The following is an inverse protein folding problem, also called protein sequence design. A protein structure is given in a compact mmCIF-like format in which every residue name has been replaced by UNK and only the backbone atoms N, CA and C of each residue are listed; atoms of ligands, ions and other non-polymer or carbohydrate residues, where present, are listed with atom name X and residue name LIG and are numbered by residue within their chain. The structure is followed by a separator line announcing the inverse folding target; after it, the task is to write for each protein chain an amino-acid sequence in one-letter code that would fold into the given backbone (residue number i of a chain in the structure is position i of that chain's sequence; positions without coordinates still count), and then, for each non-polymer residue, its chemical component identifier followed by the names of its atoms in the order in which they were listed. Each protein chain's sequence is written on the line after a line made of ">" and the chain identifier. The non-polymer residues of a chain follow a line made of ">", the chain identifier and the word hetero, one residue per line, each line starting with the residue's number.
data_IF_207132140056
#
_entry.id   IF_207132140056
#
_cell.length_a   1.000
_cell.length_b   1.000
_cell.length_c   1.000
_cell.angle_alpha   90.00
_cell.angle_beta   90.00
_cell.angle_gamma   90.00
#
_symmetry.space_group_name_H-M   'P 1'
#
loop_
_entity.id
_entity.type
_entity.pdbx_description
1 polymer ?
#
# COMPACT_ATOMS: atom_id res chain seq x y z
N UNK A 1 -9.56 -18.92 24.06
CA UNK A 1 -8.78 -18.12 23.51
C UNK A 1 -10.09 -16.83 23.57
N UNK A 2 -9.70 -15.71 23.95
CA UNK A 2 -10.66 -14.88 23.75
C UNK A 2 -11.33 -14.19 22.40
N UNK A 3 -12.53 -14.36 21.63
CA UNK A 3 -12.96 -14.02 20.31
C UNK A 3 -12.83 -12.99 20.04
N UNK A 4 -12.15 -11.61 20.81
CA UNK A 4 -12.19 -10.48 20.87
C UNK A 4 -11.59 -9.79 19.39
N UNK A 5 -12.18 -9.10 19.01
CA UNK A 5 -11.35 -8.30 17.55
C UNK A 5 -10.57 -7.25 18.03
N UNK A 6 -9.43 -7.64 17.48
CA UNK A 6 -8.25 -6.89 17.64
C UNK A 6 -8.84 -5.22 17.14
N UNK A 7 -9.22 -4.02 18.01
CA UNK A 7 -9.04 -3.30 17.72
C UNK A 7 -9.12 -2.03 18.13
N UNK A 8 -7.43 -2.07 18.41
CA UNK A 8 -6.74 -0.78 19.28
C UNK A 8 -7.31 0.55 19.17
N UNK A 9 -7.68 1.07 18.30
CA UNK A 9 -8.08 2.55 18.09
C UNK A 9 -9.67 2.78 17.84
N UNK A 10 -10.40 1.99 18.70
CA UNK A 10 -11.80 1.45 18.73
C UNK A 10 -12.02 3.03 19.83
N UNK A 11 -13.03 4.02 18.78
CA UNK A 11 -13.61 5.37 19.71
C UNK A 11 -12.95 6.20 19.42
N UNK A 12 -11.67 6.02 18.22
CA UNK A 12 -10.92 7.33 17.35
C UNK A 12 -11.54 7.85 16.03
N UNK A 13 -11.88 9.38 16.06
CA UNK A 13 -12.72 9.40 14.76
C UNK A 13 -12.14 10.27 14.15
N UNK A 14 -11.84 9.90 12.60
CA UNK A 14 -10.71 10.57 11.48
C UNK A 14 -11.54 10.73 10.70
N UNK A 15 -11.37 12.69 10.40
CA UNK A 15 -11.93 12.73 9.20
C UNK A 15 -10.82 13.12 8.42
N UNK A 16 -11.16 12.08 7.09
CA UNK A 16 -10.32 12.51 5.93
C UNK A 16 -10.54 12.84 4.30
N UNK A 17 -9.83 14.22 4.03
CA UNK A 17 -10.18 14.77 2.88
C UNK A 17 -8.83 13.91 2.00
N UNK A 18 -9.14 13.10 1.52
CA UNK A 18 -8.37 12.00 0.98
C UNK A 18 -8.38 11.39 -1.12
N UNK A 19 -7.53 11.67 -1.58
CA UNK A 19 -7.75 11.07 -2.72
C UNK A 19 -6.46 9.95 -3.21
N UNK A 20 -7.18 9.16 -4.39
CA UNK A 20 -5.89 8.63 -5.20
C UNK A 20 -5.70 7.09 -4.09
N UNK A 21 -4.45 7.04 -3.58
CA UNK A 21 -4.10 6.08 -2.76
C UNK A 21 -3.56 6.11 -1.64
N UNK A 22 -2.90 7.03 -1.77
CA UNK A 22 -1.24 7.27 -0.71
C UNK A 22 -2.48 7.35 0.73
N UNK A 23 -2.38 8.51 1.03
CA UNK A 23 -3.37 8.42 2.91
C UNK A 23 -4.56 7.61 2.50
N UNK A 24 -5.26 6.90 1.62
CA UNK A 24 -6.88 6.05 1.62
C UNK A 24 -6.10 4.67 2.05
N UNK A 25 -4.56 4.46 1.59
CA UNK A 25 -4.07 3.44 2.14
C UNK A 25 -3.72 3.29 3.53
N UNK A 26 -3.34 4.71 3.93
CA UNK A 26 -3.15 4.55 5.65
C UNK A 26 -4.14 4.81 6.50
N UNK A 27 -5.16 6.02 5.99
CA UNK A 27 -6.91 5.71 6.85
C UNK A 27 -7.24 4.32 6.65
N UNK A 28 -7.34 3.17 5.58
CA UNK A 28 -7.75 2.07 5.40
C UNK A 28 -6.89 1.18 6.89
N UNK A 29 -5.47 1.12 7.18
CA UNK A 29 -4.77 0.62 7.61
C UNK A 29 -5.38 1.27 9.14
N UNK A 30 -5.85 2.92 9.60
CA UNK A 30 -6.52 2.87 10.90
C UNK A 30 -7.69 2.71 11.27
N UNK A 31 -8.19 2.08 9.85
CA UNK A 31 -9.52 1.72 10.05
C UNK A 31 -9.86 0.00 10.63
N UNK A 32 -9.04 -0.74 9.74
CA UNK A 32 -8.90 -1.87 10.01
C UNK A 32 -8.10 -2.19 11.69
N UNK A 33 -7.38 -1.54 11.84
CA UNK A 33 -7.24 -1.14 13.70
C UNK A 33 -8.16 -0.37 14.45
N UNK A 34 -9.80 -0.26 13.88
CA UNK A 34 -10.77 0.36 14.88
C UNK A 34 -11.25 1.27 14.72
N UNK A 35 -10.85 2.43 14.28
CA UNK A 35 -11.03 3.74 13.77
C UNK A 35 -12.30 3.82 13.09
N UNK A 36 -12.94 4.11 13.70
CA UNK A 36 -14.05 5.72 12.68
C UNK A 36 -13.22 6.19 11.83
N UNK A 37 -13.45 6.06 10.33
CA UNK A 37 -12.80 6.78 9.13
C UNK A 37 -14.42 7.26 8.68
N UNK A 38 -14.13 9.07 8.24
CA UNK A 38 -14.78 9.17 7.72
C UNK A 38 -14.15 9.92 5.76
N UNK A 39 -14.29 9.92 5.00
CA UNK A 39 -13.95 10.69 4.11
C UNK A 39 -14.93 11.63 3.49
N UNK A 40 -14.71 12.83 3.06
CA UNK A 40 -15.15 13.62 2.16
C UNK A 40 -14.53 13.65 0.88
N UNK A 41 -15.62 13.82 0.46
CA UNK A 41 -15.66 14.00 -1.40
C UNK A 41 -16.06 14.99 -2.00
N UNK A 42 -15.52 15.26 -3.13
CA UNK A 42 -16.37 16.71 -3.77
C UNK A 42 -17.48 16.22 -4.53
N UNK A 43 -18.24 16.87 -5.02
CA UNK A 43 -19.49 16.36 -5.85
C UNK A 43 -18.70 15.84 -7.14
N UNK A 44 -19.44 15.62 -7.77
CA UNK A 44 -18.67 14.17 -8.54
C UNK A 44 -17.76 13.41 -8.37
N UNK A 45 -17.61 13.18 -6.83
CA UNK A 45 -16.80 12.19 -6.86
C UNK A 45 -15.18 12.17 -6.77
N UNK A 46 -14.29 11.30 -6.64
CA UNK A 46 -12.88 11.51 -7.11
C UNK A 46 -13.10 10.40 -8.53
N UNK A 47 -12.65 10.90 -9.36
CA UNK A 47 -12.80 10.15 -11.02
C UNK A 47 -11.91 9.12 -10.97
N UNK A 48 -10.74 8.65 -9.76
CA UNK A 48 -10.43 7.73 -9.30
C UNK A 48 -11.35 6.52 -8.72
N UNK A 49 -12.76 6.12 -8.39
CA UNK A 49 -13.61 6.19 -8.30
C UNK A 49 -14.43 5.27 -9.51
N UNK A 50 -13.59 4.99 -10.76
CA UNK A 50 -14.13 4.28 -12.08
C UNK A 50 -13.06 2.92 -11.75
N UNK A 51 -11.55 3.16 -11.10
CA UNK A 51 -10.69 2.24 -10.78
C UNK A 51 -11.55 1.12 -9.74
N UNK A 52 -12.19 0.19 -9.86
CA UNK A 52 -13.12 -0.36 -8.92
C UNK A 52 -11.79 -1.26 -7.91
N UNK A 53 -11.19 -1.91 -8.58
CA UNK A 53 -10.15 -2.92 -8.01
C UNK A 53 -8.93 -1.80 -7.19
N UNK A 54 -8.92 -0.24 -7.35
CA UNK A 54 -8.30 0.41 -6.38
C UNK A 54 -9.08 1.14 -4.92
N UNK A 55 -10.13 1.36 -5.68
CA UNK A 55 -11.51 1.60 -4.87
C UNK A 55 -11.77 0.69 -3.69
N UNK A 56 -11.83 -0.40 -4.20
CA UNK A 56 -12.25 -1.77 -3.13
C UNK A 56 -10.99 -2.03 -2.12
N UNK A 57 -9.48 -2.02 -2.87
CA UNK A 57 -8.63 -2.36 -2.13
C UNK A 57 -8.18 -1.05 -1.36
N UNK A 58 -8.46 0.24 -1.55
CA UNK A 58 -8.71 1.48 -0.06
C UNK A 58 -9.48 2.08 0.43
N UNK A 59 -10.29 2.04 0.05
CA UNK A 59 -11.63 2.73 0.71
C UNK A 59 -12.67 1.81 1.11
N UNK A 60 -12.48 0.68 1.45
CA UNK A 60 -13.22 -0.82 2.17
C UNK A 60 -13.84 -0.30 3.52
N UNK A 61 -14.72 -0.22 4.41
CA UNK A 61 -15.32 -0.14 5.57
C UNK A 61 -15.36 0.83 5.73
N UNK A 62 -14.54 2.23 4.83
CA UNK A 62 -14.66 3.49 5.49
C UNK A 62 -16.01 4.03 5.26
N UNK A 63 -16.73 5.12 6.60
CA UNK A 63 -18.17 5.76 5.40
C UNK A 63 -17.87 6.61 4.78
N UNK A 64 -18.24 7.36 3.48
CA UNK A 64 -17.87 8.44 2.61
C UNK A 64 -19.37 9.39 2.68
N UNK A 65 -18.88 10.66 2.61
CA UNK A 65 -19.72 11.92 2.72
C UNK A 65 -19.62 12.70 1.44
N UNK A 66 -19.81 13.50 0.74
CA UNK A 66 -19.79 14.56 0.04
C UNK A 66 -20.43 15.58 0.15
N UNK A 67 -19.38 16.60 0.23
CA UNK A 67 -19.51 18.30 1.02
C UNK A 67 -18.77 18.93 -0.48
N UNK A 68 -20.17 19.80 -0.80
CA UNK A 68 -19.29 21.16 -1.64
C UNK A 68 -18.66 22.07 -0.58
N UNK A 69 -17.44 22.01 -0.97
CA UNK A 69 -16.83 23.06 -0.24
C UNK A 69 -16.87 24.67 -0.81
N UNK A 70 -16.90 24.36 -1.62
CA UNK A 70 -17.41 25.55 -2.25
C UNK A 70 -18.15 26.66 -1.57
N UNK A 71 -19.33 26.00 -1.21
CA UNK A 71 -20.28 26.72 -0.47
C UNK A 71 -19.91 26.89 0.66
N UNK A 72 -20.31 28.34 1.56
CA UNK A 72 -20.12 28.48 2.47
C UNK A 72 -20.88 27.34 3.87
N UNK A 73 -21.83 27.28 3.21
CA UNK A 73 -22.45 26.02 4.32
C UNK A 73 -21.94 25.07 4.79
N UNK A 74 -21.08 24.52 3.33
CA UNK A 74 -20.44 23.15 3.20
C UNK A 74 -19.24 23.22 4.00
N UNK A 75 -18.66 24.42 4.00
CA UNK A 75 -17.30 24.28 4.58
C UNK A 75 -17.59 24.62 5.99
N UNK A 76 -18.72 24.97 6.65
CA UNK A 76 -19.50 25.11 8.14
C UNK A 76 -19.65 23.95 8.46
N UNK A 77 -19.90 22.90 7.83
CA UNK A 77 -20.46 21.26 7.93
C UNK A 77 -18.95 20.68 8.16
N UNK A 78 -18.14 20.90 7.31
CA UNK A 78 -17.05 20.49 7.10
C UNK A 78 -16.23 20.88 8.60
N UNK A 79 -15.95 22.06 8.97
CA UNK A 79 -15.45 22.84 10.00
C UNK A 79 -15.68 21.55 11.37
N UNK A 80 -17.43 22.01 11.79
CA UNK A 80 -17.97 21.00 12.58
C UNK A 80 -17.95 19.95 12.80
N UNK A 81 -17.61 19.00 11.75
CA UNK A 81 -17.32 17.66 11.27
C UNK A 81 -15.60 17.44 12.06
N UNK A 82 -14.87 18.52 11.36
CA UNK A 82 -13.60 18.28 12.34
C UNK A 82 -13.04 18.70 13.31
N UNK A 83 -14.17 19.47 14.24
CA UNK A 83 -14.30 19.80 15.88
C UNK A 83 -14.38 18.58 16.23
N UNK A 84 -15.88 17.80 15.79
CA UNK A 84 -16.07 16.55 16.15
C UNK A 84 -14.82 15.13 16.29
N UNK A 85 -14.02 15.27 15.16
CA UNK A 85 -12.79 14.34 14.62
C UNK A 85 -11.68 13.96 15.89
N UNK A 86 -11.04 13.36 16.37
CA UNK A 86 -9.63 13.33 17.08
C UNK A 86 -8.64 13.59 16.15
N UNK A 87 -8.58 12.87 14.71
CA UNK A 87 -7.58 13.38 13.84
C UNK A 87 -8.28 13.72 12.88
N UNK A 88 -7.82 14.75 11.69
CA UNK A 88 -8.27 15.82 10.25
C UNK A 88 -6.92 15.03 9.29
N UNK A 89 -7.16 14.58 8.46
CA UNK A 89 -5.95 14.39 7.69
C UNK A 89 -6.39 14.55 6.05
N UNK A 90 -5.36 14.99 5.54
CA UNK A 90 -5.48 15.21 3.79
C UNK A 90 -3.99 14.61 3.50
N UNK A 91 -4.69 14.52 1.96
CA UNK A 91 -3.04 14.21 0.77
C UNK A 91 -3.39 15.60 -0.41
N UNK A 92 -4.02 16.37 -0.08
CA UNK A 92 -3.80 17.64 -1.02
C UNK A 92 -2.44 18.27 -1.14
N UNK A 93 -2.47 19.42 -2.32
CA UNK A 93 -1.48 20.23 -1.96
C UNK A 93 -1.74 21.18 -1.15
N UNK A 94 -0.79 21.32 -0.43
CA UNK A 94 -1.17 22.46 1.11
C UNK A 94 -1.84 23.77 0.81
N UNK A 95 -1.79 24.32 -0.35
CA UNK A 95 -2.84 25.62 -0.86
C UNK A 95 -4.51 25.21 -0.34
N UNK A 96 -4.63 24.00 -0.71
CA UNK A 96 -6.51 23.43 -1.19
C UNK A 96 -6.98 23.74 0.29
N UNK A 97 -6.63 23.31 1.54
CA UNK A 97 -7.32 23.24 2.67
C UNK A 97 -7.60 24.75 2.70
N UNK A 98 -6.41 25.40 2.87
CA UNK A 98 -6.53 26.97 3.22
C UNK A 98 -7.37 28.11 2.72
N UNK A 99 -7.87 27.25 1.12
CA UNK A 99 -8.69 27.95 0.57
C UNK A 99 -10.13 27.90 1.19
N UNK A 100 -10.68 27.17 2.22
CA UNK A 100 -11.79 26.61 2.51
C UNK A 100 -11.77 27.01 4.20
N UNK A 101 -10.72 28.10 4.68
CA UNK A 101 -10.20 27.72 6.02
C UNK A 101 -10.42 26.52 6.84
N UNK A 102 -10.00 25.47 7.00
CA UNK A 102 -9.78 23.78 7.09
C UNK A 102 -8.30 23.52 7.04
N UNK A 103 -7.04 24.49 7.35
CA UNK A 103 -6.03 24.66 7.46
C UNK A 103 -5.59 24.25 9.05
N UNK A 104 -4.78 23.50 9.42
CA UNK A 104 -4.43 23.00 10.20
C UNK A 104 -4.07 24.02 11.51
N UNK A 105 -3.28 24.84 11.69
CA UNK A 105 -3.65 26.13 12.43
C UNK A 105 -5.05 26.29 12.63
N UNK A 106 -5.95 26.46 11.92
CA UNK A 106 -7.45 27.18 11.87
C UNK A 106 -7.86 26.01 12.60
N UNK A 107 -7.77 24.66 12.50
CA UNK A 107 -8.28 24.03 13.29
C UNK A 107 -8.12 23.82 14.75
N UNK A 108 -6.84 23.59 14.71
CA UNK A 108 -6.11 23.73 16.47
C UNK A 108 -6.42 24.96 16.97
N UNK A 109 -5.92 26.10 16.69
CA UNK A 109 -6.83 27.05 17.55
C UNK A 109 -8.18 26.65 17.87
N UNK A 110 -9.12 26.12 17.50
CA UNK A 110 -10.20 25.93 17.79
C UNK A 110 -10.61 24.60 18.95
N UNK A 111 -9.65 23.71 18.54
CA UNK A 111 -9.34 22.50 19.21
C UNK A 111 -7.94 21.71 19.35
N UNK A 112 -6.94 22.70 20.25
CA UNK A 112 -5.97 21.96 20.63
C UNK A 112 -5.60 20.48 21.08
N UNK A 113 -6.40 20.02 21.06
CA UNK A 113 -6.26 18.28 21.07
C UNK A 113 -6.17 17.75 19.62
N UNK A 114 -6.43 18.35 18.89
CA UNK A 114 -6.70 17.97 17.56
C UNK A 114 -5.10 17.58 16.54
N UNK A 115 -5.27 16.27 16.19
CA UNK A 115 -3.90 16.22 15.55
C UNK A 115 -4.26 15.99 14.32
N UNK A 116 -3.76 16.79 13.09
CA UNK A 116 -3.42 17.26 11.81
C UNK A 116 -2.65 16.78 11.40
N UNK A 117 -2.79 15.87 10.15
CA UNK A 117 -1.64 15.37 9.24
C UNK A 117 -1.84 15.77 7.43
N UNK A 118 -0.78 16.43 6.77
CA UNK A 118 -1.03 16.92 5.28
C UNK A 118 0.24 15.97 5.07
N UNK A 119 -0.19 15.42 3.94
CA UNK A 119 0.49 14.24 3.33
C UNK A 119 0.46 15.16 1.71
N UNK A 120 1.68 15.80 1.39
CA UNK A 120 1.91 15.85 -0.20
C UNK A 120 2.92 15.71 -0.81
N UNK A 121 3.46 15.50 -1.61
CA UNK A 121 4.30 14.75 -2.45
C UNK A 121 5.77 15.15 -2.22
N UNK A 122 6.14 16.49 -1.73
CA UNK A 122 7.29 16.81 -1.64
C UNK A 122 7.51 17.91 0.11
N UNK A 123 6.78 17.77 0.74
CA UNK A 123 6.27 18.14 1.44
C UNK A 123 6.38 19.51 2.11
N UNK A 124 6.22 20.11 3.46
CA UNK A 124 6.42 21.85 3.15
C UNK A 124 7.52 21.95 4.69
N UNK A 125 8.41 23.36 4.52
CA UNK A 125 8.34 23.93 3.57
C UNK A 125 9.30 23.48 2.43
N UNK A 126 8.96 24.40 1.31
CA UNK A 126 10.58 23.83 0.08
C UNK A 126 10.14 24.66 -1.29
N UNK A 127 10.80 24.75 -1.84
CA UNK A 127 10.44 25.24 -3.27
C UNK A 127 9.34 24.43 -4.13
N UNK A 128 9.61 23.38 -3.94
CA UNK A 128 8.13 22.46 -4.51
C UNK A 128 7.17 22.13 -4.10
N UNK A 129 7.03 22.64 -2.54
CA UNK A 129 5.63 22.53 -1.76
C UNK A 129 4.42 22.38 -2.13
N UNK A 130 4.05 22.98 -3.67
CA UNK A 130 3.06 23.05 -4.49
C UNK A 130 2.95 22.78 -5.52
N UNK A 131 4.47 21.93 -5.89
CA UNK A 131 4.13 20.93 -7.14
C UNK A 131 3.35 19.53 -6.76
N UNK A 132 2.45 19.55 -8.15
CA UNK A 132 1.52 18.34 -8.27
C UNK A 132 2.49 17.34 -8.35
N UNK A 133 2.21 16.52 -7.81
CA UNK A 133 2.86 15.04 -7.69
C UNK A 133 1.85 13.38 -7.04
N UNK A 134 1.90 12.60 -7.74
CA UNK A 134 1.84 11.00 -8.08
C UNK A 134 2.82 10.03 -7.68
N UNK A 135 2.39 9.08 -7.20
CA UNK A 135 3.80 8.10 -6.78
C UNK A 135 4.67 8.45 -7.71
N UNK A 136 4.51 7.81 -9.24
CA UNK A 136 5.73 8.10 -10.18
C UNK A 136 6.53 9.01 -9.74
N UNK A 137 6.22 10.33 -9.81
CA UNK A 137 6.82 11.69 -9.46
C UNK A 137 8.17 11.03 -8.09
N UNK A 138 7.24 11.23 -6.81
CA UNK A 138 7.77 11.07 -5.87
C UNK A 138 8.89 9.71 -5.71
N UNK A 139 8.83 8.54 -6.50
CA UNK A 139 9.79 7.41 -6.88
C UNK A 139 10.78 7.96 -7.48
N UNK A 140 10.68 8.69 -8.82
CA UNK A 140 11.78 9.25 -9.51
C UNK A 140 12.70 10.41 -8.55
N UNK A 141 11.41 11.24 -8.00
CA UNK A 141 12.57 12.27 -7.30
C UNK A 141 13.68 11.58 -5.89
N UNK A 142 12.43 10.88 -5.62
CA UNK A 142 13.43 10.21 -3.96
C UNK A 142 14.62 9.41 -4.29
N UNK A 143 14.85 9.22 -5.58
CA UNK A 143 15.73 8.24 -6.02
C UNK A 143 15.83 7.02 -6.34
N UNK A 144 14.49 6.61 -6.15
CA UNK A 144 14.60 4.93 -5.94
C UNK A 144 14.96 4.35 -7.35
N UNK A 145 13.97 5.11 -8.38
CA UNK A 145 14.18 4.48 -9.98
C UNK A 145 15.37 4.22 -10.02
N UNK A 146 16.30 5.14 -10.05
CA UNK A 146 17.77 5.28 -10.26
C UNK A 146 18.47 4.08 -10.40
N UNK A 147 18.24 3.12 -8.73
CA UNK A 147 18.36 1.83 -8.22
C UNK A 147 17.68 0.49 -8.70
N UNK A 148 16.56 0.97 -9.62
CA UNK A 148 15.78 0.21 -9.96
C UNK A 148 16.17 -0.07 -11.77
N UNK A 149 17.07 -0.42 -12.16
CA UNK A 149 17.61 -0.74 -13.16
C UNK A 149 18.71 -1.86 -13.52
N UNK A 150 18.84 -2.48 -14.70
CA UNK A 150 19.95 -3.39 -14.83
C UNK A 150 20.96 -3.09 -15.47
N UNK A 151 22.37 -3.22 -16.04
CA UNK A 151 23.03 -2.68 -16.51
C UNK A 151 23.05 -2.06 -17.93
N UNK A 152 23.29 -1.44 -18.48
CA UNK A 152 22.68 -0.84 -19.71
C UNK A 152 21.45 -0.13 -20.10
N UNK A 153 20.57 -0.19 -19.33
CA UNK A 153 19.57 -0.37 -19.54
C UNK A 153 18.98 1.43 -18.90
N UNK A 154 17.25 1.54 -18.82
CA UNK A 154 16.71 2.85 -18.43
C UNK A 154 16.25 2.30 -17.36
N UNK A 155 16.38 3.74 -16.26
CA UNK A 155 15.40 3.06 -15.28
C UNK A 155 14.21 2.46 -15.13
N UNK A 156 13.85 1.59 -14.54
CA UNK A 156 12.43 1.00 -14.32
C UNK A 156 11.59 1.42 -12.91
N UNK A 157 10.50 1.42 -13.00
CA UNK A 157 9.67 1.43 -11.80
C UNK A 157 9.34 0.08 -10.89
N UNK A 158 9.06 0.63 -9.48
CA UNK A 158 8.60 -0.71 -8.53
C UNK A 158 7.09 -1.37 -9.21
N UNK A 159 6.94 -2.20 -9.60
CA UNK A 159 5.57 -2.31 -9.90
C UNK A 159 4.41 -1.78 -11.18
N UNK A 160 3.03 -1.97 -10.62
CA UNK A 160 2.04 -0.88 -10.74
C UNK A 160 1.95 0.39 -10.40
N UNK A 161 2.84 0.76 -9.89
CA UNK A 161 3.02 2.23 -9.66
C UNK A 161 2.20 2.58 -8.44
N UNK A 162 2.53 2.05 -7.36
CA UNK A 162 1.38 2.21 -5.87
C UNK A 162 2.62 2.10 -4.67
N UNK A 163 3.82 1.75 -5.42
CA UNK A 163 4.51 1.80 -4.29
C UNK A 163 4.76 3.00 -3.24
N UNK A 164 5.38 3.80 -3.69
CA UNK A 164 5.63 4.67 -2.92
C UNK A 164 4.22 5.83 -1.84
N UNK A 165 3.02 5.12 -2.69
CA UNK A 165 1.44 5.86 -2.13
C UNK A 165 1.68 4.73 -0.87
N UNK A 166 1.86 3.65 -0.78
CA UNK A 166 1.39 2.33 0.23
C UNK A 166 2.53 3.06 1.17
N UNK A 167 3.75 3.06 0.99
CA UNK A 167 4.82 3.64 2.13
C UNK A 167 4.59 4.88 2.83
N UNK A 168 4.24 5.93 1.78
CA UNK A 168 3.68 6.87 2.39
C UNK A 168 2.43 6.16 3.45
N UNK A 169 1.48 6.20 2.84
CA UNK A 169 0.35 5.55 3.73
C UNK A 169 0.75 5.05 4.89
N UNK A 170 1.44 3.98 5.33
CA UNK A 170 1.96 3.19 6.02
C UNK A 170 3.03 4.11 6.90
N UNK A 171 3.41 5.49 6.81
CA UNK A 171 4.42 6.35 7.45
C UNK A 171 2.84 7.24 8.20
N UNK A 172 1.76 7.74 7.53
CA UNK A 172 1.02 8.21 7.38
C UNK A 172 0.15 7.77 9.00
N UNK A 173 -0.29 6.34 8.72
CA UNK A 173 -0.34 5.88 9.58
C UNK A 173 -0.12 5.67 11.25
N UNK A 174 1.47 5.30 10.85
CA UNK A 174 2.22 5.63 12.19
C UNK A 174 2.66 6.57 12.84
N UNK A 175 2.71 7.75 12.17
CA UNK A 175 2.92 9.19 12.57
C UNK A 175 1.72 9.48 13.71
N UNK A 176 0.46 8.91 12.67
CA UNK A 176 -1.09 9.85 13.52
C UNK A 176 -1.26 8.66 14.96
N UNK A 177 -0.61 7.23 15.12
CA UNK A 177 -0.64 6.51 15.98
C UNK A 177 0.40 6.89 16.94
N UNK A 178 1.58 7.45 16.58
CA UNK A 178 2.79 8.00 17.56
C UNK A 178 1.81 9.90 18.12
N UNK A 179 1.50 9.98 17.18
CA UNK A 179 0.20 11.87 17.80
C UNK A 179 -0.64 10.84 18.95
N UNK A 180 -1.19 10.12 18.58
CA UNK A 180 -2.19 9.78 19.51
C UNK A 180 -1.84 9.15 21.00
N UNK A 181 -0.76 8.40 20.67
CA UNK A 181 -0.32 7.98 22.10
C UNK A 181 0.81 9.42 22.69
N UNK A 182 1.24 10.49 22.39
CA UNK A 182 1.21 11.63 22.61
C UNK A 182 0.53 12.45 23.39
N UNK A 183 -0.73 12.47 22.62
CA UNK A 183 -1.78 13.19 23.31
C UNK A 183 -2.34 12.64 24.32
N UNK A 184 -2.30 11.07 24.17
CA UNK A 184 -2.98 10.18 25.46
C UNK A 184 -2.16 10.70 26.77
N UNK A 185 -0.71 11.66 26.90
CA UNK A 185 0.23 11.79 27.62
C UNK A 185 -0.12 12.97 28.29
N UNK A 186 0.04 14.00 27.02
CA UNK A 186 -0.06 15.47 27.06
C UNK A 186 -1.22 16.47 26.97
N UNK A 187 -2.30 15.29 26.52
CA UNK A 187 -3.67 16.31 26.43
C UNK A 187 -3.96 17.04 25.28
N UNK A 188 -2.63 17.48 24.10
CA UNK A 188 -2.37 18.10 23.18
C UNK A 188 -2.65 17.42 21.86
N UNK A 189 -2.99 17.65 20.89
CA UNK A 189 -2.58 17.08 19.76
C UNK A 189 -1.01 17.69 18.71
N UNK A 190 -1.31 16.93 17.82
CA UNK A 190 -0.01 17.76 16.74
C UNK A 190 -0.36 17.84 15.62
N UNK A 191 0.38 19.07 14.34
CA UNK A 191 0.22 19.41 13.62
C UNK A 191 1.42 18.34 12.49
N UNK A 192 1.65 17.28 11.50
CA UNK A 192 2.08 16.71 10.96
C UNK A 192 2.18 16.72 9.46
N UNK A 193 3.52 17.08 9.16
CA UNK A 193 3.82 16.98 7.34
C UNK A 193 4.42 15.98 7.04
N UNK A 194 4.32 15.83 6.07
CA UNK A 194 4.66 14.21 5.88
C UNK A 194 4.55 14.35 4.27
N UNK A 195 6.44 14.14 4.02
CA UNK A 195 6.50 14.21 2.54
C UNK A 195 6.63 12.81 1.84
N UNK A 196 5.80 12.44 0.88
CA UNK A 196 5.88 11.26 -0.09
C UNK A 196 7.29 10.71 -0.61
N UNK A 197 8.04 11.98 -0.78
CA UNK A 197 9.07 11.72 -1.55
C UNK A 197 10.08 11.51 -0.15
N UNK A 198 10.26 12.15 0.96
CA UNK A 198 10.93 11.78 2.13
C UNK A 198 10.75 10.30 2.66
N UNK A 199 9.64 9.55 2.45
CA UNK A 199 9.34 8.67 2.70
C UNK A 199 10.51 7.59 1.90
N UNK A 200 10.48 8.04 0.47
CA UNK A 200 11.17 7.21 -0.44
C UNK A 200 13.00 7.35 -0.07
N UNK A 201 12.96 8.60 0.24
CA UNK A 201 14.42 8.65 1.00
C UNK A 201 14.98 8.25 2.42
N UNK A 202 14.13 8.63 3.04
CA UNK A 202 14.03 7.44 4.11
C UNK A 202 14.24 5.79 4.03
N UNK A 203 13.45 5.27 3.12
CA UNK A 203 14.09 4.02 2.92
C UNK A 203 15.20 3.61 2.35
N UNK A 204 15.87 4.55 1.65
CA UNK A 204 17.69 4.54 0.99
C UNK A 204 18.38 5.11 2.13
N UNK A 205 18.06 5.19 3.56
CA UNK A 205 19.47 5.81 4.26
C UNK A 205 20.57 5.27 4.30
N UNK A 206 20.65 3.85 4.19
CA UNK A 206 22.13 3.32 4.21
C UNK A 206 22.99 4.14 2.45
N UNK A 207 22.26 3.52 1.47
CA UNK A 207 22.81 4.19 0.29
C UNK A 207 23.24 5.80 0.27
N UNK A 208 22.13 6.51 0.89
CA UNK A 208 23.09 7.92 0.94
C UNK A 208 24.11 7.60 1.92
N UNK A 209 24.27 7.03 2.92
CA UNK A 209 25.38 7.26 4.14
C UNK A 209 26.40 6.77 3.07
N UNK A 210 26.16 5.21 2.37
CA UNK A 210 27.35 5.11 1.68
C UNK A 210 27.74 6.09 0.92
N UNK A 211 26.75 6.81 -0.27
CA UNK A 211 27.45 8.30 -1.31
C UNK A 211 27.93 9.11 -0.60
N UNK A 212 27.74 9.53 0.86
CA UNK A 212 28.29 10.64 1.78
C UNK A 212 30.19 10.28 2.18
N UNK A 213 29.99 8.74 2.30
CA UNK A 213 31.59 8.13 2.91
C UNK A 213 32.13 7.79 1.76
N UNK A 214 31.63 7.25 0.71
CA UNK A 214 33.06 6.78 -0.32
C UNK A 214 32.48 8.01 -1.15
N UNK A 215 31.74 8.70 -1.43
CA UNK A 215 32.01 9.68 -2.62
C UNK A 215 31.52 9.59 -4.00
N UNK A 216 31.15 7.93 -3.62
CA UNK A 216 30.51 7.97 -5.09
C UNK A 216 28.92 7.44 -5.20
N UNK A 217 28.60 7.73 -6.14
CA UNK A 217 27.09 7.31 -6.32
C UNK A 217 26.97 5.98 -6.28
N UNK A 218 25.82 4.93 -5.26
CA UNK A 218 25.60 4.01 -5.32
C UNK A 218 25.10 3.25 -6.85
N UNK A 219 25.87 2.27 -7.22
CA UNK A 219 25.13 1.52 -8.73
C UNK A 219 24.15 0.55 -8.51
N UNK A 220 22.99 0.13 -9.30
CA UNK A 220 22.43 -0.84 -9.34
C UNK A 220 23.50 -2.16 -10.00
N UNK A 221 22.82 -3.20 -9.32
CA UNK A 221 23.60 -3.81 -9.95
C UNK A 221 22.62 -5.48 -10.22
N UNK A 222 21.14 -4.98 -10.56
CA UNK A 222 20.22 -5.49 -10.81
C UNK A 222 19.85 -6.84 -10.50
N UNK A 223 19.33 -7.46 -10.09
CA UNK A 223 18.96 -8.44 -9.51
C UNK A 223 20.78 -9.26 -8.63
N UNK A 224 21.78 -8.82 -8.44
CA UNK A 224 22.83 -9.38 -8.37
C UNK A 224 23.24 -8.68 -6.94
N UNK A 225 23.88 -8.96 -5.68
CA UNK A 225 24.45 -8.40 -4.76
C UNK A 225 26.22 -8.57 -4.78
N UNK A 226 27.01 -7.86 -4.56
CA UNK A 226 28.19 -8.06 -4.35
C UNK A 226 28.57 -9.30 -2.80
N UNK A 227 27.82 -9.26 -2.10
CA UNK A 227 28.04 -9.53 -0.49
C UNK A 227 27.01 -11.27 -0.28
N UNK A 228 26.80 -11.01 -1.76
CA UNK A 228 25.60 -12.55 -1.52
C UNK A 228 26.09 -13.29 -3.06
N UNK A 229 26.62 -13.96 -3.14
CA UNK A 229 27.18 -14.85 -4.79
C UNK A 229 26.90 -16.18 -4.87
N UNK A 230 25.74 -16.97 -5.70
CA UNK A 230 25.24 -15.78 -6.54
C UNK A 230 24.03 -15.72 -5.86
N UNK A 231 23.55 -14.13 -6.12
CA UNK A 231 21.84 -13.63 -6.01
C UNK A 231 21.30 -13.67 -7.11
N UNK A 232 20.24 -13.67 -7.92
CA UNK A 232 19.77 -13.62 -8.84
C UNK A 232 18.11 -14.88 -9.32
N UNK A 233 17.21 -13.90 -10.47
CA UNK A 233 16.17 -14.76 -10.65
C UNK A 233 16.62 -15.41 -11.61
N UNK A 234 16.34 -16.72 -12.12
CA UNK A 234 16.71 -17.61 -12.77
C UNK A 234 15.61 -18.28 -13.19
N UNK A 235 15.03 -18.86 -14.63
CA UNK A 235 14.57 -19.32 -15.54
C UNK A 235 14.08 -20.68 -14.89
N UNK A 236 12.99 -21.35 -14.80
CA UNK A 236 12.35 -22.60 -14.65
C UNK A 236 12.17 -23.21 -15.98
N UNK A 237 11.41 -24.54 -16.00
CA UNK A 237 10.92 -25.13 -16.83
C UNK A 237 9.67 -24.52 -16.74
N UNK A 238 8.84 -24.16 -17.73
CA UNK A 238 7.63 -23.23 -18.25
C UNK A 238 7.35 -21.78 -19.39
N UNK A 239 6.41 -21.39 -19.34
CA UNK A 239 6.56 -20.38 -20.02
C UNK A 239 6.69 -19.02 -18.93
N UNK A 240 7.67 -18.05 -19.39
CA UNK A 240 7.71 -17.60 -17.85
C UNK A 240 7.55 -17.74 -16.34
N UNK A 241 8.57 -18.71 -16.05
CA UNK A 241 8.56 -19.44 -14.91
C UNK A 241 10.05 -19.39 -14.08
N UNK A 242 9.99 -18.56 -12.96
CA UNK A 242 11.34 -17.99 -12.11
C UNK A 242 11.13 -18.62 -11.17
N UNK A 243 12.71 -18.55 -10.75
CA UNK A 243 12.75 -18.93 -9.42
C UNK A 243 13.95 -17.75 -8.66
N UNK A 244 13.94 -17.27 -7.33
CA UNK A 244 14.82 -15.82 -6.67
C UNK A 244 15.94 -17.38 -5.47
N UNK A 245 16.96 -17.02 -6.06
CA UNK A 245 18.49 -17.61 -5.71
C UNK A 245 19.16 -16.82 -4.80
N UNK A 246 19.43 -16.72 -3.55
CA UNK A 246 20.36 -16.44 -2.47
C UNK A 246 21.42 -17.05 -1.94
N UNK A 247 22.56 -16.71 -2.37
CA UNK A 247 23.56 -17.67 -1.44
C UNK A 247 24.63 -16.56 -0.30
N UNK A 248 24.49 -16.46 0.68
CA UNK A 248 24.43 -15.93 1.93
C UNK A 248 26.37 -16.03 2.19
N UNK A 249 27.12 -17.29 2.19
CA UNK A 249 28.17 -17.86 2.22
C UNK A 249 29.02 -18.88 1.75
N UNK A 250 30.43 -19.18 1.33
CA UNK A 250 30.86 -20.03 0.97
C UNK A 250 30.54 -21.12 1.30
N UNK A 251 29.74 -21.14 2.71
CA UNK A 251 29.34 -22.77 3.28
C UNK A 251 27.98 -22.74 2.59
N UNK A 252 27.10 -22.07 2.58
CA UNK A 252 25.64 -22.19 1.74
C UNK A 252 25.68 -22.40 -0.19
N UNK A 253 27.43 -22.10 -0.40
CA UNK A 253 27.68 -22.19 -1.76
C UNK A 253 27.91 -24.02 -2.12
N UNK A 254 28.83 -24.40 -1.00
CA UNK A 254 29.04 -25.75 -1.11
C UNK A 254 27.60 -27.06 -0.86
N UNK A 255 26.98 -26.52 -0.11
CA UNK A 255 25.27 -27.26 -0.20
C UNK A 255 24.75 -27.04 -1.31
N UNK A 256 25.02 -26.07 -2.21
CA UNK A 256 24.12 -25.26 -3.18
C UNK A 256 24.94 -26.27 -4.65
N UNK A 257 25.91 -26.79 -4.32
CA UNK A 257 27.09 -27.74 -5.39
C UNK A 257 26.68 -28.81 -5.43
N UNK A 258 27.18 -29.57 -4.00
CA UNK A 258 25.55 -30.85 -3.90
C UNK A 258 24.77 -30.65 -4.41
N UNK A 259 24.01 -30.10 -4.05
CA UNK A 259 22.33 -30.12 -4.49
C UNK A 259 21.96 -30.35 -6.01
N UNK A 260 22.70 -29.42 -6.55
CA UNK A 260 22.69 -29.32 -8.06
C UNK A 260 23.73 -30.69 -8.96
N UNK A 261 23.93 -31.22 -8.28
CA UNK A 261 25.03 -32.48 -8.59
C UNK A 261 25.75 -31.93 -10.23
N UNK A 262 25.64 -30.27 -10.08
CA UNK A 262 26.42 -29.90 -11.28
C UNK A 262 28.20 -30.11 -11.27
N UNK A 263 28.91 -31.00 -11.79
CA UNK A 263 29.98 -31.23 -11.33
C UNK A 263 31.43 -29.80 -12.16
N UNK A 264 30.60 -28.94 -12.86
CA UNK A 264 30.60 -28.18 -13.10
C UNK A 264 31.00 -26.73 -12.40
N UNK A 265 30.35 -26.73 -11.25
CA UNK A 265 29.99 -25.53 -10.17
C UNK A 265 31.38 -26.35 -9.40
N UNK A 266 31.62 -26.95 -9.29
CA UNK A 266 32.56 -27.55 -8.34
C UNK A 266 34.03 -27.48 -9.07
N UNK A 267 34.16 -26.40 -9.81
CA UNK A 267 35.70 -25.63 -10.04
C UNK A 267 36.62 -24.37 -8.68
N UNK A 268 37.46 -24.87 -8.68
CA UNK A 268 38.04 -24.11 -7.63
C UNK A 268 37.42 -22.20 -8.17
N UNK A 269 37.60 -22.03 -9.67
CA UNK A 269 37.24 -20.79 -9.97
C UNK A 269 35.69 -20.00 -8.97
N UNK A 270 35.13 -21.04 -8.58
CA UNK A 270 33.82 -20.64 -8.01
C UNK A 270 33.48 -20.68 -6.37
N UNK A 271 34.97 -21.27 -5.36
CA UNK A 271 35.16 -21.79 -4.13
C UNK A 271 34.65 -20.38 -3.03
N UNK A 272 35.35 -19.34 -3.71
CA UNK A 272 35.06 -17.90 -2.60
C UNK A 272 33.94 -16.64 -3.12
N UNK A 273 33.33 -16.13 -2.14
CA UNK A 273 31.98 -15.32 -2.94
C UNK A 273 32.96 -14.46 -3.48
N UNK A 274 34.50 -13.90 -3.47
CA UNK A 274 34.85 -13.06 -4.16
C UNK A 274 35.17 -13.35 -5.69
N UNK A 275 35.59 -14.74 -5.88
CA UNK A 275 35.93 -15.58 -6.96
C UNK A 275 34.32 -15.84 -7.95
N UNK A 276 33.17 -16.08 -7.03
CA UNK A 276 31.78 -16.48 -7.73
C UNK A 276 31.71 -14.73 -8.14
N UNK A 277 31.81 -13.75 -7.59
CA UNK A 277 31.53 -12.69 -7.71
C UNK A 277 32.44 -12.06 -9.19
N UNK A 278 33.67 -12.24 -9.43
CA UNK A 278 34.69 -11.89 -10.37
C UNK A 278 33.75 -12.78 -11.77
N UNK A 279 33.16 -13.59 -11.17
CA UNK A 279 33.18 -15.35 -12.78
C UNK A 279 31.26 -15.01 -12.43
N UNK A 280 30.76 -13.95 -12.15
CA UNK A 280 29.14 -13.91 -12.24
C UNK A 280 28.40 -13.92 -13.30
N UNK A 281 29.32 -13.33 -14.51
CA UNK A 281 28.11 -14.09 -15.31
C UNK A 281 27.92 -15.08 -16.05
N UNK A 282 29.23 -16.14 -16.22
CA UNK A 282 29.56 -17.30 -16.42
C UNK A 282 28.52 -18.28 -15.30
N UNK A 283 28.40 -18.16 -14.16
CA UNK A 283 27.70 -18.19 -13.00
C UNK A 283 26.50 -18.39 -13.06
N UNK A 284 26.09 -17.31 -13.38
CA UNK A 284 24.29 -17.37 -13.86
C UNK A 284 24.05 -18.08 -15.01
N UNK A 285 24.58 -17.92 -15.89
CA UNK A 285 24.22 -19.15 -17.21
C UNK A 285 24.44 -20.10 -16.45
N UNK A 286 25.13 -20.93 -16.31
CA UNK A 286 25.40 -22.08 -15.59
C UNK A 286 23.92 -22.65 -14.55
N UNK A 287 23.73 -21.31 -13.79
CA UNK A 287 22.57 -21.51 -12.78
C UNK A 287 21.24 -21.49 -13.74
N UNK A 288 21.27 -20.98 -14.41
CA UNK A 288 19.92 -20.49 -15.34
C UNK A 288 19.92 -22.03 -16.38
N UNK A 289 20.88 -22.32 -16.87
CA UNK A 289 20.85 -23.82 -17.27
C UNK A 289 20.69 -24.89 -16.72
N UNK A 290 20.59 -25.32 -15.37
CA UNK A 290 20.41 -25.91 -14.15
C UNK A 290 18.71 -25.99 -13.86
N UNK A 291 18.29 -24.81 -13.58
CA UNK A 291 16.92 -24.21 -13.43
C UNK A 291 16.12 -24.47 -14.43
N UNK A 292 16.53 -24.10 -15.29
CA UNK A 292 15.27 -24.31 -16.82
C UNK A 292 15.10 -25.62 -16.90
N UNK A 293 15.37 -26.72 -16.59
CA UNK A 293 14.72 -27.96 -16.36
C UNK A 293 14.22 -28.18 -15.49
N UNK A 294 13.78 -27.82 -14.31
CA UNK A 294 13.37 -27.79 -13.12
C UNK A 294 12.32 -27.11 -12.78
N UNK A 295 11.04 -27.83 -12.38
CA UNK A 295 10.24 -26.91 -11.48
C UNK A 295 10.11 -26.07 -10.57
N UNK A 296 9.47 -24.51 -10.26
CA UNK A 296 10.09 -23.80 -9.28
C UNK A 296 9.70 -24.33 -8.40
N UNK A 297 8.84 -25.18 -8.00
CA UNK A 297 8.35 -25.28 -6.35
C UNK A 297 9.29 -26.23 -6.20
N UNK A 298 9.47 -26.89 -7.05
CA UNK A 298 10.00 -28.33 -6.53
C UNK A 298 11.55 -27.91 -5.83
N UNK A 299 11.88 -27.17 -6.89
CA UNK A 299 13.41 -26.62 -6.97
C UNK A 299 13.57 -26.14 -5.46
N UNK A 300 12.21 -25.09 -5.36
CA UNK A 300 12.43 -24.16 -4.07
C UNK A 300 12.73 -25.52 -3.01
N UNK A 301 11.47 -26.09 -2.78
CA UNK A 301 11.69 -27.02 -1.85
C UNK A 301 12.94 -28.28 -1.73
N UNK A 302 13.29 -28.92 -2.82
CA UNK A 302 14.83 -29.13 -2.28
C UNK A 302 15.84 -28.05 -2.12
N UNK A 303 15.84 -26.99 -2.60
CA UNK A 303 16.82 -25.70 -1.71
C UNK A 303 16.67 -25.38 -0.45
N UNK A 304 15.28 -25.84 0.09
CA UNK A 304 15.36 -25.05 1.20
C UNK A 304 15.27 -26.08 2.05
N UNK A 305 15.57 -27.60 2.02
CA UNK A 305 15.80 -28.90 2.62
C UNK A 305 17.55 -28.61 2.99
N UNK A 306 18.41 -27.56 2.40
CA UNK A 306 20.04 -27.53 2.63
C UNK A 306 19.86 -25.88 3.14
N UNK A 307 18.37 -25.29 3.53
CA UNK A 307 18.40 -23.96 4.36
C UNK A 307 19.05 -22.63 3.23
N UNK A 308 18.86 -23.15 1.87
CA UNK A 308 19.36 -22.37 0.85
C UNK A 308 17.94 -21.20 0.37
N UNK A 309 18.49 -19.60 0.87
CA UNK A 309 17.21 -18.70 0.44
C UNK A 309 16.95 -19.02 -1.00
N UNK A 310 15.81 -19.11 -1.28
CA UNK A 310 14.83 -19.41 -2.30
C UNK A 310 13.91 -19.52 -2.35
N UNK A 311 13.13 -18.47 -3.65
CA UNK A 311 11.36 -18.37 -3.32
C UNK A 311 11.04 -18.77 -4.62
N UNK A 312 9.86 -19.53 -5.35
CA UNK A 312 9.16 -19.27 -6.54
C UNK A 312 8.63 -17.93 -7.25
N UNK A 313 9.46 -17.23 -7.88
CA UNK A 313 8.82 -16.07 -8.56
C UNK A 313 6.89 -16.29 -8.77
N UNK A 314 6.41 -15.73 -8.26
CA UNK A 314 4.95 -15.84 -7.98
C UNK A 314 4.02 -14.98 -8.98
N UNK A 315 3.14 -15.13 -9.29
CA UNK A 315 1.59 -14.40 -9.98
C UNK A 315 0.95 -13.71 -8.71
N UNK A 316 0.25 -13.06 -8.98
CA UNK A 316 -0.75 -12.75 -7.71
C UNK A 316 -2.05 -14.09 -7.88
N UNK A 317 -1.86 -14.75 -8.66
CA UNK A 317 -3.03 -15.57 -8.77
C UNK A 317 -2.57 -16.90 -7.89
N UNK A 318 -1.02 -17.31 -8.17
CA UNK A 318 -0.38 -18.53 -7.49
C UNK A 318 -0.23 -17.45 -6.25
N UNK A 319 0.06 -16.35 -5.79
CA UNK A 319 0.12 -16.15 -4.37
C UNK A 319 -1.49 -16.13 -3.71
N UNK A 320 -2.61 -16.04 -4.09
CA UNK A 320 -3.85 -16.08 -3.64
C UNK A 320 -4.03 -17.39 -3.23
N UNK A 321 -3.77 -18.54 -3.93
CA UNK A 321 -3.93 -20.20 -4.12
C UNK A 321 -2.39 -21.00 -2.83
N UNK A 322 -1.59 -19.82 -2.50
CA UNK A 322 -0.29 -19.99 -2.01
C UNK A 322 -1.17 -21.04 -0.59
N UNK A 323 -0.67 -22.14 -0.18
CA UNK A 323 -0.98 -22.90 0.85
C UNK A 323 -0.57 -22.06 2.53
N UNK A 324 0.52 -21.38 2.09
CA UNK A 324 0.94 -20.50 3.31
C UNK A 324 0.27 -19.50 3.80
N UNK A 325 -0.29 -18.73 2.54
CA UNK A 325 -1.05 -17.23 2.86
C UNK A 325 -2.37 -18.04 2.90
N UNK A 326 -2.81 -18.95 2.71
CA UNK A 326 -4.31 -19.87 3.02
C UNK A 326 -4.11 -19.77 4.72
N UNK A 327 -2.98 -20.45 5.06
CA UNK A 327 -3.02 -21.43 6.38
C UNK A 327 -2.83 -19.83 7.16
N UNK A 328 -2.01 -18.82 6.63
CA UNK A 328 -2.10 -17.43 7.38
C UNK A 328 -3.43 -16.49 7.43
N UNK A 329 -4.50 -16.71 7.09
CA UNK A 329 -5.77 -15.93 6.21
C UNK A 329 -4.81 -14.92 5.75
N UNK A 330 -4.50 -14.86 4.64
CA UNK A 330 -3.78 -13.81 3.95
C UNK A 330 -4.51 -12.62 3.36
N UNK A 331 -5.96 -13.73 3.21
CA UNK A 331 -7.12 -12.89 2.04
C UNK A 331 -8.52 -13.50 3.05
N UNK A 332 -9.30 -12.44 2.64
CA UNK A 332 -9.96 -12.33 3.38
C UNK A 332 -11.06 -11.88 2.48
N UNK A 333 -12.48 -12.70 2.10
CA UNK A 333 -13.43 -12.39 1.47
C UNK A 333 -14.54 -11.23 1.42
N UNK A 334 -14.44 -10.21 1.24
CA UNK A 334 -15.21 -9.08 1.15
C UNK A 334 -16.48 -9.27 0.24
N UNK A 335 -17.78 -8.99 0.69
CA UNK A 335 -18.84 -9.57 -0.12
C UNK A 335 -19.19 -7.79 -0.43
N UNK A 336 -19.70 -7.27 -1.58
CA UNK A 336 -19.94 -6.48 -2.51
C UNK A 336 -21.73 -6.11 -2.56
N UNK A 337 -22.43 -4.96 -1.80
CA UNK A 337 -23.47 -5.05 -1.96
C UNK A 337 -23.89 -4.85 -3.58
N UNK A 338 -23.33 -4.46 -4.48
CA UNK A 338 -23.33 -5.07 -6.02
C UNK A 338 -22.23 -5.77 -6.28
N UNK A 339 -22.93 -6.70 -7.28
CA UNK A 339 -21.52 -7.78 -7.90
C UNK A 339 -20.44 -6.64 -8.30
N UNK A 340 -19.27 -7.17 -8.48
CA UNK A 340 -17.97 -6.49 -9.08
C UNK A 340 -17.69 -7.28 -10.06
N UNK A 341 -17.60 -7.13 -11.71
CA UNK A 341 -16.85 -7.91 -12.20
C UNK A 341 -17.44 -9.29 -12.55
N UNK A 342 -19.11 -9.54 -11.83
CA UNK A 342 -19.98 -10.76 -12.08
C UNK A 342 -19.48 -11.78 -10.72
N UNK A 343 -18.53 -10.72 -9.71
CA UNK A 343 -18.70 -11.71 -8.32
C UNK A 343 -19.14 -11.18 -7.12
N UNK A 344 -19.92 -11.55 -6.28
CA UNK A 344 -20.50 -11.37 -4.87
C UNK A 344 -19.62 -10.81 -4.13
N UNK A 345 -18.02 -11.43 -4.45
CA UNK A 345 -16.68 -10.99 -3.11
C UNK A 345 -15.83 -11.15 -4.19
N UNK A 346 -15.04 -10.25 -3.64
CA UNK A 346 -13.34 -9.85 -3.87
C UNK A 346 -12.51 -10.67 -2.46
N UNK A 347 -11.57 -11.25 -2.96
CA UNK A 347 -10.47 -11.44 -1.90
C UNK A 347 -9.85 -10.08 -1.62
N UNK A 348 -9.41 -9.32 -0.86
CA UNK A 348 -8.73 -9.23 0.00
C UNK A 348 -7.77 -8.92 1.21
N UNK A 349 -6.42 -8.46 1.44
CA UNK A 349 -5.42 -8.49 2.20
C UNK A 349 -5.89 -7.92 3.04
N UNK A 350 -6.01 -8.39 4.66
CA UNK A 350 -6.20 -7.86 5.94
C UNK A 350 -4.62 -7.55 5.87
N UNK A 351 -5.09 -6.71 7.49
CA UNK A 351 -3.32 -6.53 8.05
C UNK A 351 -2.50 -7.82 8.14
N UNK A 352 -1.10 -7.46 7.62
CA UNK A 352 -0.61 -8.63 7.63
C UNK A 352 0.47 -9.50 8.88
N UNK A 353 -0.26 -9.03 9.84
CA UNK A 353 0.12 -9.43 11.02
C UNK A 353 -0.85 -10.47 11.90
N UNK A 354 -0.65 -11.07 13.16
CA UNK A 354 -1.56 -11.85 13.99
C UNK A 354 -0.84 -11.37 14.88
N UNK A 355 -2.48 -11.03 16.32
CA UNK A 355 -2.20 -10.22 17.30
C UNK A 355 -2.25 -12.22 18.08
N UNK A 356 -1.83 -12.48 19.22
CA UNK A 356 -1.84 -13.59 19.83
C UNK A 356 -3.26 -13.43 20.56
N UNK A 357 -4.31 -14.24 20.29
CA UNK A 357 -5.89 -14.91 20.99
C UNK A 357 -6.45 -13.43 20.58
N UNK A 358 -6.07 -13.01 19.66
CA UNK A 358 -7.27 -11.89 18.95
C UNK A 358 -7.60 -12.36 17.49
N UNK A 359 -9.08 -11.59 17.17
CA UNK A 359 -9.32 -11.64 15.57
C UNK A 359 -8.94 -10.73 14.90
N UNK A 360 -8.30 -10.18 13.81
CA UNK A 360 -8.45 -9.53 12.62
C UNK A 360 -10.03 -8.97 12.62
N UNK A 361 -9.86 -7.61 12.47
CA UNK A 361 -11.45 -7.33 11.97
C UNK A 361 -11.40 -7.76 10.57
N UNK A 362 -12.76 -8.21 10.50
CA UNK A 362 -13.23 -8.82 9.01
C UNK A 362 -13.20 -6.98 7.90
N UNK A 363 -12.86 -7.19 7.07
CA UNK A 363 -13.11 -6.26 5.84
C UNK A 363 -14.52 -6.07 5.50
N UNK A 364 -14.89 -5.32 5.21
CA UNK A 364 -16.34 -4.67 4.77
C UNK A 364 -16.29 -4.04 3.36
N UNK A 365 -17.27 -3.62 2.43
CA UNK A 365 -17.55 -3.09 1.09
C UNK A 365 -17.12 -1.60 1.42
N UNK A 366 -16.81 -1.15 0.39
CA UNK A 366 -16.32 0.35 0.80
C UNK A 366 -17.69 0.83 -0.19
N UNK A 367 -17.92 2.11 0.33
CA UNK A 367 -19.16 3.28 0.39
C UNK A 367 -18.81 3.83 -0.77
N UNK A 368 -20.23 4.46 -1.67
CA UNK A 368 -20.42 5.45 -2.77
C UNK A 368 -20.40 6.63 -2.22
N UNK A 369 -19.87 7.57 -3.12
CA UNK A 369 -19.96 9.08 -2.96
C UNK A 369 -21.34 10.08 -1.67
N UNK A 370 -21.30 10.09 -0.95
CA UNK A 370 -21.92 10.76 0.07
C UNK A 370 -23.13 9.40 0.52
N UNK A 371 -23.06 8.35 0.21
CA UNK A 371 -23.89 7.41 0.55
C UNK A 371 -23.71 7.45 1.99
N UNK A 372 -23.14 7.85 2.84
CA UNK A 372 -22.91 7.94 4.63
C UNK A 372 -23.29 8.86 4.98
N UNK A 373 -24.14 10.51 4.17
CA UNK A 373 -24.40 11.92 4.34
C UNK A 373 -25.19 11.53 5.36
N UNK A 374 -26.62 10.73 5.28
CA UNK A 374 -27.40 10.92 6.99
C UNK A 374 -26.89 10.75 8.02
N UNK A 375 -25.85 8.95 8.25
CA UNK A 375 -25.92 8.13 8.95
C UNK A 375 -24.67 9.25 9.75
N UNK A 376 -24.03 9.76 8.70
CA UNK A 376 -22.56 10.54 9.85
C UNK A 376 -22.90 11.89 10.07
N UNK A 377 -23.74 12.35 9.25
CA UNK A 377 -24.04 14.21 9.80
C UNK A 377 -25.06 13.77 10.93
N UNK A 378 -26.18 12.85 11.42
CA UNK A 378 -26.47 12.43 12.33
C UNK A 378 -25.90 12.22 13.31
N UNK A 379 -24.89 11.51 13.58
CA UNK A 379 -24.02 10.84 14.36
C UNK A 379 -22.86 11.83 15.08
N UNK A 380 -22.67 12.59 14.18
CA UNK A 380 -21.51 12.92 14.62
C UNK A 380 -21.86 14.78 15.20
N UNK A 381 -22.60 15.25 14.16
CA UNK A 381 -23.06 16.63 14.51
C UNK A 381 -25.11 16.71 15.00
N UNK A 382 -25.69 15.65 15.07
CA UNK A 382 -27.18 15.62 15.55
C UNK A 382 -27.64 16.10 14.62
N UNK A 383 -27.41 16.27 13.62
CA UNK A 383 -28.65 16.84 12.26
C UNK A 383 -29.69 16.03 11.99
N UNK A 384 -30.69 16.58 11.61
CA UNK A 384 -31.98 15.84 11.08
C UNK A 384 -31.75 15.49 10.12
N UNK A 385 -32.89 14.65 9.41
CA UNK A 385 -33.24 14.00 8.17
C UNK A 385 -34.04 15.59 7.37
N UNK A 386 -34.48 16.31 7.60
CA UNK A 386 -35.10 16.90 7.15
C UNK A 386 -33.76 18.65 6.93
N UNK A 387 -33.06 18.69 7.61
CA UNK A 387 -32.07 19.31 7.51
C UNK A 387 -30.99 19.14 6.36
N UNK A 388 -30.61 17.72 6.93
CA UNK A 388 -29.77 16.80 5.65
C UNK A 388 -30.36 17.40 4.12
N UNK A 389 -31.65 16.61 4.26
CA UNK A 389 -32.21 16.94 2.86
C UNK A 389 -32.60 18.38 1.98
N UNK A 390 -32.92 19.38 2.89
CA UNK A 390 -32.46 20.72 2.37
C UNK A 390 -31.29 20.80 1.65
N UNK A 391 -30.03 19.95 2.57
CA UNK A 391 -28.70 20.66 1.65
C UNK A 391 -28.49 19.95 1.00
N UNK A 392 -29.17 18.73 0.33
CA UNK A 392 -29.03 17.93 -0.83
C UNK A 392 -29.75 19.05 -1.74
N UNK A 393 -31.03 19.41 -1.37
CA UNK A 393 -31.80 20.00 -2.52
C UNK A 393 -31.20 21.51 -3.07
N UNK A 394 -30.26 21.66 -2.11
CA UNK A 394 -29.31 23.21 -2.05
C UNK A 394 -28.19 23.02 -2.64
N UNK A 395 -27.77 21.58 -2.83
CA UNK A 395 -26.88 21.08 -3.48
C UNK A 395 -25.25 21.36 -2.81
N UNK A 396 -25.57 21.24 -1.86
CA UNK A 396 -24.52 21.24 -0.58
C UNK A 396 -23.81 20.06 -0.01
N UNK A 397 -24.96 19.19 -0.38
CA UNK A 397 -24.34 17.57 -0.21
C UNK A 397 -24.82 16.83 -1.38
N UNK A 398 -23.68 15.94 -1.75
CA UNK A 398 -24.57 15.36 -3.08
C UNK A 398 -24.59 13.66 -2.66
N UNK A 399 -25.43 13.05 -2.98
CA UNK A 399 -25.58 11.35 -3.10
C UNK A 399 -25.90 10.49 -4.75
N UNK A 400 -24.77 10.12 -4.99
CA UNK A 400 -24.65 9.70 -5.95
C UNK A 400 -24.98 8.68 -6.54
N UNK A 401 -25.58 7.96 -5.45
CA UNK A 401 -25.62 6.50 -5.69
C UNK A 401 -24.60 5.51 -6.37
N UNK A 402 -25.04 4.33 -6.19
CA UNK A 402 -24.01 3.67 -7.05
C UNK A 402 -23.25 3.66 -8.19
N UNK A 403 -21.74 3.49 -7.64
CA UNK A 403 -21.38 3.57 -9.35
C UNK A 403 -21.37 2.95 -10.18
N UNK A 404 -21.62 3.44 -11.57
CA UNK A 404 -21.96 3.00 -12.63
C UNK A 404 -20.87 2.07 -13.39
N UNK A 405 -20.52 0.70 -12.90
CA UNK A 405 -19.49 0.32 -13.53
C UNK A 405 -19.08 -0.13 -14.75
N UNK A 406 -19.97 0.65 -15.97
CA UNK A 406 -20.23 0.15 -17.42
C UNK A 406 -19.27 1.01 -18.31
N UNK A 407 -18.11 1.41 -17.94
CA UNK A 407 -17.17 2.24 -18.65
C UNK A 407 -15.78 1.12 -18.74
N UNK A 408 -15.72 0.21 -17.51
CA UNK A 408 -13.88 -0.40 -17.56
C UNK A 408 -14.66 -1.63 -18.19
N UNK A 409 -13.97 -1.81 -19.39
CA UNK A 409 -14.18 -3.14 -19.73
C UNK A 409 -13.12 -3.92 -19.37
N UNK A 410 -12.82 -5.00 -18.39
CA UNK A 410 -11.94 -5.44 -18.30
C UNK A 410 -12.13 -6.33 -19.48
N UNK A 411 -10.93 -6.59 -20.63
CA UNK A 411 -11.16 -7.50 -21.63
C UNK A 411 -12.11 -8.64 -21.10
N UNK A 412 -12.62 -9.70 -21.64
CA UNK A 412 -13.63 -10.56 -21.45
C UNK A 412 -12.16 -11.87 -21.28
N UNK A 413 -11.16 -11.69 -22.28
CA UNK A 413 -10.59 -12.59 -22.39
C UNK A 413 -9.13 -12.89 -21.81
N UNK A 414 -9.85 -12.25 -20.40
CA UNK A 414 -8.42 -12.49 -19.37
C UNK A 414 -9.95 -13.16 -18.31
N UNK A 415 -10.89 -13.31 -18.53
CA UNK A 415 -11.29 -13.91 -17.01
C UNK A 415 -11.53 -15.04 -17.09
N UNK A 416 -11.07 -15.66 -16.32
CA UNK A 416 -10.81 -17.02 -15.28
C UNK A 416 -11.75 -17.69 -14.08
N UNK A 417 -12.74 -18.17 -15.20
CA UNK A 417 -13.87 -18.68 -13.97
C UNK A 417 -13.54 -19.27 -13.23
N UNK A 418 -12.83 -20.67 -13.59
CA UNK A 418 -12.21 -21.80 -12.51
C UNK A 418 -11.57 -20.84 -11.50
N UNK A 419 -10.67 -19.98 -11.60
CA UNK A 419 -9.91 -18.92 -10.76
C UNK A 419 -10.67 -18.50 -9.12
N UNK A 420 -11.82 -18.00 -9.88
CA UNK A 420 -13.13 -18.19 -9.32
C UNK A 420 -13.36 -18.81 -7.91
N UNK A 421 -13.77 -20.02 -8.66
CA UNK A 421 -14.41 -21.30 -8.06
C UNK A 421 -13.33 -21.78 -7.28
N UNK A 422 -11.65 -21.94 -7.78
CA UNK A 422 -10.62 -22.36 -6.82
C UNK A 422 -11.15 -21.51 -5.56
N UNK A 423 -10.80 -20.20 -5.25
CA UNK A 423 -10.86 -19.01 -4.16
C UNK A 423 -12.25 -19.58 -3.23
N UNK A 424 -13.03 -20.13 -4.16
CA UNK A 424 -14.69 -20.40 -3.05
C UNK A 424 -15.22 -19.16 -3.20
N UNK A 425 -15.26 -18.34 -4.63
CA UNK A 425 -15.81 -17.02 -4.73
C UNK A 425 -17.73 -17.60 -5.00
N UNK A 426 -18.57 -16.57 -4.59
CA UNK A 426 -19.55 -17.11 -4.73
C UNK A 426 -20.16 -16.40 -6.09
N UNK A 427 -21.24 -17.26 -6.95
CA UNK A 427 -21.29 -16.50 -8.35
C UNK A 427 -22.30 -15.89 -7.84
#
# INVERSE_FOLDING_TARGET
>A
MSNEVYAPLKGIRILSFELAFALPAGTRALHDLGAEVVRVTPPGGNNFGRYVSVSDGVFHGKSCISIDLTKQEGRDIAMSLAIQADVVCNNFRPSVLTKYDLAAKVLRERKPELITLQMSGYGTPGPWSDFPAYGPSTEAAGGLNRLMVNEGEVPIRIGTGVFSDQLAGRHAALAIVAALQRRAETGLGEDIDLSMTECITHLMGELMTEAVVSGEVPVSHGNRNPERVPQGIYPCVGDDEWIAISIEDDAMWRDFVEVSEQDILNDGSYETQQSRWKHHNKLDELIATWTSKRDKNELTELLQTRRIASAPVRTVKDSALDPQFQARGALQLVEHQQPLFGYAAHPHPPLPWLMAGRIRKLLTDFRNNGEDNEDVLYRWLGMTKKEINRLEDEGVLYNEGPVQLGTFRIPQTNYDPEFGQKLGLPK
#
